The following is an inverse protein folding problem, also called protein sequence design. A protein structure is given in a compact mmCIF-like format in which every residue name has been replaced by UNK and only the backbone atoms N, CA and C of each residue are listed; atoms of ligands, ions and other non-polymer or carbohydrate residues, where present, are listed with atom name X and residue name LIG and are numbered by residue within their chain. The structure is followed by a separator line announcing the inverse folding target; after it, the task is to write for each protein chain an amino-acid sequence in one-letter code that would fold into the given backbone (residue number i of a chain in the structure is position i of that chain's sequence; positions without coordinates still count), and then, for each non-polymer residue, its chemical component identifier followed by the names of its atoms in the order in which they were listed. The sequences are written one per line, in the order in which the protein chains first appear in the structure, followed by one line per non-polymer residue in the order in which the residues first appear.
data_IF_181479687862
#
_entry.id   IF_181479687862
#
_cell.length_a   1.000
_cell.length_b   1.000
_cell.length_c   1.000
_cell.angle_alpha   90.00
_cell.angle_beta   90.00
_cell.angle_gamma   90.00
#
_symmetry.space_group_name_H-M   'P 1'
#
loop_
_entity.id
_entity.type
_entity.pdbx_description
1 polymer ?
#
# COMPACT_ATOMS: atom_id res chain seq x y z
N UNK A 1 11.57 -6.32 -6.24
CA UNK A 1 11.90 -5.38 -5.50
C UNK A 1 11.87 -5.70 -4.04
N UNK A 2 12.42 -5.70 -3.01
CA UNK A 2 12.48 -6.71 -1.78
C UNK A 2 13.10 -5.78 -0.50
N UNK A 3 13.16 -4.89 -0.57
CA UNK A 3 13.36 -3.94 0.67
C UNK A 3 12.64 -4.51 1.83
N UNK A 4 12.79 -4.57 3.07
CA UNK A 4 12.09 -4.74 4.33
C UNK A 4 13.13 -3.80 5.39
N UNK A 5 11.85 -3.30 5.25
CA UNK A 5 11.81 -2.12 6.60
C UNK A 5 12.37 -2.51 7.96
N UNK A 6 13.45 -2.25 8.22
CA UNK A 6 14.05 -3.04 9.64
C UNK A 6 14.17 -1.38 10.79
N UNK A 7 13.61 -2.04 11.71
CA UNK A 7 13.15 -1.33 13.02
C UNK A 7 14.34 0.38 12.97
N UNK A 8 15.69 -0.29 12.05
CA UNK A 8 16.48 1.10 12.41
C UNK A 8 15.85 2.09 11.29
N UNK A 9 15.65 1.74 10.32
CA UNK A 9 14.81 2.52 9.03
C UNK A 9 13.96 3.17 9.69
N UNK A 10 12.92 2.66 10.67
CA UNK A 10 11.67 3.14 10.80
C UNK A 10 12.45 4.50 12.02
N UNK A 11 13.14 4.27 12.77
CA UNK A 11 13.58 4.96 13.74
C UNK A 11 14.73 6.43 12.95
N UNK A 12 15.07 5.67 11.94
CA UNK A 12 15.81 7.19 11.26
C UNK A 12 14.69 8.03 10.46
N UNK A 13 13.83 7.40 9.71
CA UNK A 13 12.42 7.96 9.26
C UNK A 13 11.94 9.18 10.53
N UNK A 14 11.82 8.43 11.57
CA UNK A 14 10.95 8.88 12.86
C UNK A 14 11.64 10.30 13.07
N UNK A 15 12.97 10.03 13.61
CA UNK A 15 13.94 11.11 13.63
C UNK A 15 14.45 11.88 12.94
N UNK A 16 13.97 12.06 11.54
CA UNK A 16 14.30 12.75 10.32
C UNK A 16 12.63 13.65 10.09
N UNK A 17 11.85 13.05 10.21
CA UNK A 17 10.29 13.74 10.72
C UNK A 17 10.53 14.48 11.29
N UNK A 18 11.06 14.31 13.16
CA UNK A 18 10.96 15.11 13.82
C UNK A 18 12.02 16.09 13.69
N UNK A 19 12.80 16.40 12.90
CA UNK A 19 14.09 17.81 12.89
C UNK A 19 13.34 18.00 11.19
N UNK A 20 11.93 18.35 11.02
CA UNK A 20 11.05 19.07 9.63
C UNK A 20 10.96 19.98 10.84
N UNK A 21 11.37 21.46 10.52
CA UNK A 21 10.94 22.59 11.86
C UNK A 21 9.78 23.58 10.32
N UNK A 22 8.74 22.48 10.57
CA UNK A 22 7.20 22.89 10.20
C UNK A 22 6.12 22.24 11.02
N UNK A 23 5.63 22.94 11.51
CA UNK A 23 3.76 22.68 11.89
C UNK A 23 3.02 21.60 10.97
N UNK A 24 3.17 21.61 9.60
CA UNK A 24 2.70 20.80 8.74
C UNK A 24 3.10 20.16 8.36
N UNK A 25 3.85 18.80 8.52
CA UNK A 25 4.55 17.50 8.00
C UNK A 25 3.80 16.29 7.67
N UNK A 26 3.95 15.68 7.00
CA UNK A 26 3.38 14.44 6.44
C UNK A 26 4.69 13.36 5.98
N UNK A 27 4.25 12.41 6.13
CA UNK A 27 5.02 11.30 5.52
C UNK A 27 4.24 10.56 4.06
N UNK A 28 4.94 10.51 2.88
CA UNK A 28 4.30 10.03 1.89
C UNK A 28 5.10 9.13 1.09
N UNK A 29 4.63 7.62 0.73
CA UNK A 29 5.39 6.88 0.22
C UNK A 29 4.45 6.30 -0.29
N UNK A 30 4.30 4.76 -1.14
CA UNK A 30 3.76 3.97 -2.12
C UNK A 30 2.90 3.20 -1.50
N UNK A 31 1.90 2.56 -1.95
CA UNK A 31 1.10 1.66 -1.17
C UNK A 31 1.39 0.33 -1.05
N UNK A 32 2.70 -0.83 -1.94
CA UNK A 32 3.34 -1.44 -1.31
C UNK A 32 4.50 -1.16 0.22
N UNK A 33 5.16 0.07 0.13
CA UNK A 33 5.87 0.21 0.83
C UNK A 33 4.99 0.48 2.28
N UNK A 34 3.75 1.20 2.41
CA UNK A 34 2.80 1.72 3.46
C UNK A 34 2.24 0.00 4.11
N UNK A 35 2.23 -0.79 2.95
CA UNK A 35 1.57 -2.23 3.60
C UNK A 35 2.22 -2.97 4.15
N UNK A 36 3.80 -2.90 4.18
CA UNK A 36 5.08 -3.97 4.71
C UNK A 36 5.07 -3.05 5.67
N UNK A 37 5.27 -1.94 6.06
CA UNK A 37 6.28 -1.24 7.09
C UNK A 37 5.51 -0.22 8.01
N UNK A 38 4.52 0.25 7.67
CA UNK A 38 3.97 1.31 8.36
C UNK A 38 1.96 1.25 8.03
N UNK A 39 1.59 0.23 8.42
CA UNK A 39 0.14 -0.16 8.28
C UNK A 39 -0.31 0.45 9.81
N UNK A 40 0.33 0.32 10.78
CA UNK A 40 0.03 0.78 11.78
C UNK A 40 0.38 2.44 12.51
N UNK A 41 1.01 3.23 11.32
CA UNK A 41 1.60 4.40 11.54
C UNK A 41 0.44 5.70 11.26
N UNK A 42 -0.09 6.60 11.86
CA UNK A 42 -0.80 7.40 11.78
C UNK A 42 -0.47 8.61 10.98
N UNK A 43 1.12 8.84 11.16
CA UNK A 43 1.59 9.63 10.74
C UNK A 43 2.26 9.77 8.80
N UNK A 44 1.89 8.18 8.73
CA UNK A 44 2.62 7.74 7.17
C UNK A 44 1.55 7.69 6.27
N UNK A 45 1.22 8.50 5.27
CA UNK A 45 0.22 8.13 3.68
C UNK A 45 0.51 7.19 2.51
N UNK A 46 -0.10 7.09 1.59
CA UNK A 46 0.21 7.08 0.36
C UNK A 46 -0.87 7.59 -0.16
N UNK A 47 -0.54 7.70 -1.67
CA UNK A 47 -1.40 8.21 -2.79
C UNK A 47 -2.13 7.00 -3.48
N UNK A 48 -3.20 6.71 -3.17
CA UNK A 48 -4.24 5.49 -3.75
C UNK A 48 -3.71 5.49 -5.56
N UNK A 49 -4.29 4.57 -6.34
CA UNK A 49 -4.62 4.34 -7.59
C UNK A 49 -5.16 3.62 -7.48
N UNK A 50 -5.99 3.81 -8.58
CA UNK A 50 -7.42 3.15 -9.15
C UNK A 50 -6.91 2.18 -10.46
N UNK A 51 -7.40 1.32 -11.06
CA UNK A 51 -6.94 0.76 -11.88
C UNK A 51 -8.41 0.39 -12.39
N UNK A 52 -8.97 0.38 -13.67
CA UNK A 52 -10.45 0.02 -14.56
C UNK A 52 -9.90 -0.86 -15.61
N UNK A 53 -10.46 -1.71 -15.94
CA UNK A 53 -11.13 -2.59 -17.33
C UNK A 53 -11.17 -1.43 -18.27
N UNK A 54 -10.88 -1.01 -19.28
CA UNK A 54 -11.08 -0.16 -20.19
C UNK A 54 -12.25 -1.06 -21.50
N UNK A 55 -11.80 -2.32 -21.00
CA UNK A 55 -13.03 -3.21 -21.81
C UNK A 55 -13.06 -4.80 -21.20
N UNK A 56 -13.76 -5.27 -21.57
CA UNK A 56 -14.22 -6.60 -21.04
C UNK A 56 -13.74 -6.84 -19.15
N UNK A 57 -14.42 -5.95 -18.41
CA UNK A 57 -14.14 -5.99 -17.25
C UNK A 57 -15.40 -7.10 -16.54
N UNK A 58 -16.33 -7.24 -16.87
CA UNK A 58 -17.58 -8.38 -16.81
C UNK A 58 -17.06 -9.30 -17.25
N UNK A 59 -16.15 -9.61 -18.58
CA UNK A 59 -15.96 -10.95 -19.05
C UNK A 59 -15.20 -11.10 -17.94
N UNK A 60 -14.30 -10.69 -17.36
CA UNK A 60 -13.14 -11.04 -16.52
C UNK A 60 -14.01 -11.70 -15.24
N UNK A 61 -14.60 -10.74 -14.91
CA UNK A 61 -15.19 -10.90 -13.14
C UNK A 61 -16.38 -12.17 -13.40
N UNK A 62 -17.13 -12.73 -14.51
CA UNK A 62 -17.70 -13.27 -14.80
C UNK A 62 -17.12 -14.66 -14.66
N UNK A 63 -15.86 -14.68 -15.34
CA UNK A 63 -14.29 -15.80 -15.67
C UNK A 63 -14.19 -16.25 -13.69
N UNK A 64 -13.65 -15.18 -13.19
CA UNK A 64 -13.48 -15.54 -12.06
C UNK A 64 -14.25 -16.18 -11.05
N UNK A 65 -15.77 -15.40 -10.81
CA UNK A 65 -16.69 -15.82 -10.00
C UNK A 65 -17.08 -17.34 -10.12
N UNK A 66 -17.08 -17.71 -11.70
CA UNK A 66 -17.40 -19.11 -12.13
C UNK A 66 -16.35 -20.20 -11.58
N UNK A 67 -15.26 -19.58 -11.43
CA UNK A 67 -13.89 -20.50 -11.42
C UNK A 67 -13.85 -20.41 -9.78
N UNK A 68 -14.24 -19.81 -8.97
CA UNK A 68 -14.20 -19.28 -7.28
C UNK A 68 -15.53 -20.10 -6.95
N UNK A 69 -16.65 -20.40 -7.20
CA UNK A 69 -17.96 -21.31 -7.68
C UNK A 69 -17.67 -22.70 -8.11
N UNK A 70 -17.04 -23.44 -8.37
CA UNK A 70 -16.92 -24.71 -8.55
C UNK A 70 -16.70 -25.11 -7.76
N UNK A 71 -17.19 -26.29 -7.29
CA UNK A 71 -16.53 -26.81 -5.82
C UNK A 71 -15.84 -27.87 -6.39
N UNK A 72 -14.41 -28.17 -5.81
CA UNK A 72 -13.20 -29.12 -5.84
C UNK A 72 -13.80 -30.49 -5.66
N UNK A 73 -14.01 -30.96 -7.07
CA UNK A 73 -14.06 -32.65 -6.70
C UNK A 73 -13.12 -33.62 -6.16
#
# INVERSE_FOLDING_TARGET
DHHVFSDKDLKEIDHRYQKLDTEKKIILTTEKDYVRGFSNNELVYYLPINTAFLEHGDDFNTLVKKYISKPRA
#
